data_IF_286765947128
#
_entry.id   IF_286765947128
#
_cell.length_a   1.000
_cell.length_b   1.000
_cell.length_c   1.000
_cell.angle_alpha   90.00
_cell.angle_beta   90.00
_cell.angle_gamma   90.00
#
_symmetry.space_group_name_H-M   'P 1'
#
loop_
_entity.id
_entity.type
_entity.pdbx_description
1 polymer ?
#
# COMPACT_ATOMS: atom_id res chain seq x y z
N UNK A 1 -20.07 -39.85 7.10
CA UNK A 1 -19.11 -38.73 6.89
C UNK A 1 -17.71 -38.85 7.54
N UNK A 2 -16.93 -39.13 6.56
CA UNK A 2 -15.29 -39.25 7.47
C UNK A 2 -15.14 -37.54 8.00
N UNK A 3 -14.58 -37.65 9.12
CA UNK A 3 -13.77 -36.42 10.17
C UNK A 3 -13.39 -35.63 9.47
N UNK A 4 -12.33 -36.25 8.70
CA UNK A 4 -11.59 -35.44 7.78
C UNK A 4 -11.93 -34.57 6.79
N UNK A 5 -13.44 -34.51 6.18
CA UNK A 5 -13.83 -33.70 4.96
C UNK A 5 -14.79 -32.61 5.95
N UNK A 6 -15.26 -33.01 7.21
CA UNK A 6 -16.18 -31.65 7.90
C UNK A 6 -15.34 -31.05 8.48
N UNK A 7 -13.55 -31.20 9.21
CA UNK A 7 -12.85 -30.05 9.71
C UNK A 7 -12.48 -29.45 8.81
N UNK A 8 -12.17 -29.85 7.08
CA UNK A 8 -11.51 -28.95 6.10
C UNK A 8 -12.74 -27.62 5.54
N UNK A 9 -14.06 -27.95 5.69
CA UNK A 9 -15.14 -27.52 4.99
C UNK A 9 -14.63 -26.18 6.40
N UNK A 10 -15.10 -26.72 7.63
CA UNK A 10 -15.17 -25.67 9.04
C UNK A 10 -13.78 -24.75 8.80
N UNK A 11 -13.06 -25.09 8.56
CA UNK A 11 -11.61 -24.49 8.16
C UNK A 11 -11.82 -23.56 6.77
N UNK A 12 -12.34 -24.37 5.61
CA UNK A 12 -12.66 -23.19 4.51
C UNK A 12 -14.02 -21.62 5.17
N UNK A 13 -14.96 -22.50 6.18
CA UNK A 13 -15.37 -21.57 6.57
C UNK A 13 -15.21 -20.52 7.50
N UNK A 14 -14.37 -20.48 8.34
CA UNK A 14 -13.26 -20.14 9.38
C UNK A 14 -12.27 -19.08 8.40
N UNK A 15 -11.62 -19.32 7.11
CA UNK A 15 -11.18 -18.68 6.29
C UNK A 15 -11.81 -17.92 5.22
N UNK A 16 -12.94 -18.39 4.63
CA UNK A 16 -14.28 -16.94 4.36
C UNK A 16 -14.38 -16.31 5.22
N UNK A 17 -14.86 -16.52 6.58
CA UNK A 17 -15.11 -15.17 7.55
C UNK A 17 -13.97 -14.34 7.99
N UNK A 18 -13.08 -15.04 7.86
CA UNK A 18 -11.21 -13.81 8.44
C UNK A 18 -11.17 -12.71 6.96
N UNK A 19 -11.49 -13.35 5.86
CA UNK A 19 -11.26 -12.59 4.59
C UNK A 19 -12.76 -11.39 4.34
N UNK A 20 -13.81 -12.04 4.86
CA UNK A 20 -15.12 -10.96 4.82
C UNK A 20 -14.72 -9.49 6.04
N UNK A 21 -14.05 -9.97 6.89
CA UNK A 21 -13.64 -8.95 7.87
C UNK A 21 -12.43 -7.95 7.37
N UNK A 22 -11.50 -8.29 6.55
CA UNK A 22 -10.91 -7.69 5.63
C UNK A 22 -11.49 -7.13 4.99
N UNK A 23 -12.21 -7.61 3.89
CA UNK A 23 -13.28 -6.81 3.06
C UNK A 23 -14.31 -5.60 3.25
N UNK A 24 -14.71 -5.28 4.84
CA UNK A 24 -15.24 -4.63 5.57
C UNK A 24 -14.46 -3.79 6.23
N UNK A 25 -13.91 -2.29 5.30
CA UNK A 25 -13.88 -0.96 5.62
C UNK A 25 -14.52 -0.20 4.29
N UNK A 26 -15.75 -0.43 4.08
CA UNK A 26 -16.59 0.29 2.90
C UNK A 26 -17.78 1.10 3.56
N UNK A 27 -17.90 1.01 5.00
CA UNK A 27 -19.19 1.95 5.11
C UNK A 27 -19.05 2.57 6.45
N UNK A 28 -18.01 3.02 6.69
CA UNK A 28 -17.90 3.12 8.15
C UNK A 28 -17.41 4.59 7.58
N UNK A 29 -18.02 5.40 7.01
CA UNK A 29 -18.56 6.95 7.50
C UNK A 29 -16.93 8.27 7.04
N UNK A 30 -16.85 8.63 5.88
CA UNK A 30 -16.88 9.51 5.20
C UNK A 30 -17.97 10.03 5.07
N UNK A 31 -19.51 10.32 6.00
CA UNK A 31 -19.99 11.39 5.72
C UNK A 31 -19.78 13.04 5.31
N UNK A 32 -19.11 13.44 4.43
CA UNK A 32 -18.99 14.59 4.24
C UNK A 32 -19.81 15.51 4.72
N UNK A 33 -20.07 15.83 5.83
CA UNK A 33 -20.76 17.10 5.88
C UNK A 33 -20.14 18.25 5.55
N UNK A 34 -20.79 18.43 4.52
CA UNK A 34 -20.36 19.91 3.54
C UNK A 34 -20.91 20.75 4.41
N UNK A 35 -21.01 21.67 5.64
CA UNK A 35 -20.85 22.45 6.36
C UNK A 35 -20.27 23.55 5.27
N UNK A 36 -20.30 24.57 4.65
CA UNK A 36 -19.82 25.82 3.82
C UNK A 36 -18.69 26.52 4.46
N UNK A 37 -17.30 25.52 4.93
CA UNK A 37 -16.72 25.95 6.10
C UNK A 37 -15.12 26.38 4.95
N UNK A 38 -15.52 26.58 3.61
CA UNK A 38 -14.74 26.42 2.83
C UNK A 38 -13.78 27.97 3.17
N UNK A 39 -14.33 29.06 4.34
CA UNK A 39 -13.93 30.44 5.14
C UNK A 39 -13.58 30.49 6.20
N UNK A 40 -13.62 29.49 6.92
CA UNK A 40 -12.91 29.40 8.15
C UNK A 40 -11.92 28.65 8.47
N UNK A 41 -10.81 28.48 7.54
CA UNK A 41 -9.58 28.12 7.74
C UNK A 41 -8.61 29.62 7.31
N UNK A 42 -9.59 30.21 7.77
CA UNK A 42 -8.60 31.67 8.25
C UNK A 42 -8.07 32.08 9.66
N UNK A 43 -9.00 31.07 10.44
CA UNK A 43 -8.71 31.20 11.87
C UNK A 43 -8.04 30.25 12.67
N UNK A 44 -6.79 30.82 12.57
CA UNK A 44 -5.32 29.30 13.14
C UNK A 44 -5.82 28.18 14.05
N UNK A 45 -6.00 27.28 13.61
CA UNK A 45 -5.83 26.18 14.85
C UNK A 45 -4.84 25.12 14.20
N UNK A 46 -3.35 25.49 14.79
CA UNK A 46 -2.13 24.76 14.19
C UNK A 46 -1.70 23.34 14.28
N UNK A 47 -3.03 22.84 13.77
CA UNK A 47 -2.75 21.52 13.44
C UNK A 47 -3.04 21.31 11.73
N UNK A 48 -3.42 22.35 11.35
CA UNK A 48 -3.59 21.66 9.70
C UNK A 48 -2.11 21.67 9.38
N UNK A 49 -1.23 22.64 9.74
CA UNK A 49 0.09 22.66 9.11
C UNK A 49 0.72 21.22 9.07
N UNK A 50 0.77 20.80 9.90
CA UNK A 50 1.73 19.66 10.21
C UNK A 50 1.39 18.35 9.47
N UNK A 51 -0.03 17.87 9.57
CA UNK A 51 -0.11 16.73 8.81
C UNK A 51 -0.15 17.26 7.11
N UNK A 52 -0.55 17.83 7.00
CA UNK A 52 -0.54 18.53 5.17
C UNK A 52 1.31 18.46 4.91
N UNK A 53 1.70 19.26 5.72
CA UNK A 53 3.47 19.25 5.46
C UNK A 53 4.01 17.74 5.47
N UNK A 54 3.24 17.24 6.32
CA UNK A 54 4.08 15.63 6.66
C UNK A 54 3.37 14.12 5.09
N UNK A 55 2.00 14.49 4.91
CA UNK A 55 1.38 14.32 3.43
C UNK A 55 2.60 14.59 2.35
N UNK A 56 2.71 16.06 2.46
CA UNK A 56 3.35 16.58 0.87
C UNK A 56 4.55 16.14 1.01
N UNK A 57 5.33 15.72 2.27
CA UNK A 57 7.10 15.08 2.01
C UNK A 57 6.62 13.73 1.90
N UNK A 58 5.79 13.19 2.14
CA UNK A 58 5.95 11.67 2.10
C UNK A 58 5.45 10.86 0.43
N UNK A 59 4.67 12.30 -0.05
CA UNK A 59 4.38 12.15 -1.40
C UNK A 59 5.64 12.02 -2.41
N UNK A 60 6.05 13.54 -2.10
CA UNK A 60 7.26 13.50 -3.00
C UNK A 60 8.54 12.51 -3.11
N UNK A 61 8.56 12.30 -1.16
CA UNK A 61 9.48 10.95 -1.38
C UNK A 61 8.99 9.44 -2.15
N UNK A 62 7.82 9.32 -2.02
CA UNK A 62 7.40 7.99 -2.74
C UNK A 62 7.16 8.10 -4.33
N UNK A 63 6.96 9.14 -4.64
CA UNK A 63 6.58 9.55 -6.29
C UNK A 63 7.87 9.48 -6.89
N UNK A 64 9.02 9.59 -5.97
CA UNK A 64 10.62 9.34 -6.66
C UNK A 64 11.03 8.35 -6.81
N UNK A 65 10.97 7.69 -5.28
CA UNK A 65 10.93 5.93 -5.27
C UNK A 65 10.24 5.04 -6.09
N UNK A 66 9.42 5.23 -6.45
CA UNK A 66 8.39 4.61 -7.83
C UNK A 66 8.66 4.84 -8.85
N UNK A 67 9.58 5.87 -9.15
CA UNK A 67 10.16 6.03 -10.64
C UNK A 67 11.37 5.09 -10.47
N UNK A 68 12.06 5.50 -9.53
CA UNK A 68 13.27 4.54 -9.34
C UNK A 68 13.23 3.25 -9.77
N UNK A 69 12.28 2.36 -8.54
CA UNK A 69 11.58 1.06 -8.88
C UNK A 69 11.12 0.52 -10.49
N UNK A 70 10.84 1.55 -11.06
CA UNK A 70 10.31 1.21 -12.77
C UNK A 70 11.57 1.02 -13.22
N UNK A 71 12.56 1.76 -13.41
CA UNK A 71 13.67 1.88 -13.62
C UNK A 71 14.59 0.67 -13.92
N UNK A 72 14.60 -0.07 -12.58
CA UNK A 72 15.43 -0.39 -12.10
C UNK A 72 15.03 -2.50 -12.44
N UNK A 73 13.42 -2.39 -12.85
CA UNK A 73 12.81 -3.08 -13.89
C UNK A 73 12.71 -3.46 -14.73
N UNK A 74 12.77 -2.04 -15.83
CA UNK A 74 13.02 -1.83 -16.97
C UNK A 74 14.54 -2.62 -17.67
N UNK A 75 15.83 -1.98 -16.78
CA UNK A 75 17.03 -2.17 -16.66
C UNK A 75 17.10 -4.18 -16.04
N UNK A 76 16.48 -4.68 -15.71
CA UNK A 76 16.14 -6.04 -15.27
C UNK A 76 15.58 -6.53 -16.50
N UNK A 77 14.37 -6.36 -17.25
CA UNK A 77 14.08 -6.50 -18.16
C UNK A 77 14.62 -6.77 -19.34
N UNK A 78 15.45 -5.38 -19.64
CA UNK A 78 16.40 -5.34 -20.86
C UNK A 78 17.25 -6.65 -20.55
N UNK A 79 17.87 -6.51 -19.60
CA UNK A 79 19.42 -8.02 -19.31
C UNK A 79 18.56 -9.20 -19.51
N UNK A 80 17.41 -9.00 -19.07
CA UNK A 80 16.45 -10.82 -19.74
C UNK A 80 16.43 -10.98 -21.51
N UNK A 81 15.75 -9.82 -21.82
CA UNK A 81 15.86 -9.46 -23.19
C UNK A 81 16.72 -9.95 -23.92
N UNK A 82 18.46 -9.33 -23.58
CA UNK A 82 19.30 -9.46 -24.33
C UNK A 82 20.46 -10.81 -23.46
N UNK A 83 19.43 -12.02 -22.85
CA UNK A 83 20.27 -13.18 -21.98
C UNK A 83 20.51 -14.03 -23.54
N UNK A 84 20.21 -14.36 -24.38
CA UNK A 84 20.27 -14.72 -25.44
C UNK A 84 20.58 -16.57 -25.21
N UNK A 85 19.41 -16.84 -24.43
CA UNK A 85 19.83 -18.11 -24.30
C UNK A 85 20.97 -18.63 -22.75
N UNK A 86 21.53 -17.34 -22.58
CA UNK A 86 22.58 -17.98 -21.41
C UNK A 86 21.78 -17.86 -20.00
N UNK A 87 21.79 -18.78 -19.27
CA UNK A 87 21.23 -19.22 -18.37
C UNK A 87 21.45 -18.43 -16.95
N UNK A 88 22.71 -18.25 -17.13
CA UNK A 88 23.27 -17.27 -15.46
C UNK A 88 22.82 -15.44 -15.71
N UNK A 89 22.73 -14.81 -17.15
CA UNK A 89 22.12 -13.80 -17.57
C UNK A 89 20.25 -13.59 -17.16
N UNK A 90 19.86 -15.06 -17.41
CA UNK A 90 18.48 -15.13 -17.20
C UNK A 90 18.38 -15.00 -15.78
N UNK A 91 19.29 -15.38 -15.25
CA UNK A 91 18.86 -15.76 -13.46
C UNK A 91 19.10 -14.56 -13.16
N UNK A 92 20.11 -14.02 -13.38
CA UNK A 92 20.29 -12.70 -12.74
C UNK A 92 19.55 -11.49 -13.19
N UNK A 93 19.13 -11.71 -14.49
CA UNK A 93 17.69 -10.57 -14.88
C UNK A 93 16.28 -10.83 -14.12
N UNK A 94 16.27 -12.30 -14.31
CA UNK A 94 14.87 -12.57 -12.82
C UNK A 94 15.51 -11.82 -11.68
N UNK A 95 16.39 -11.98 -10.88
CA UNK A 95 16.91 -11.33 -9.54
C UNK A 95 16.40 -10.08 -9.50
N UNK A 96 16.95 -9.73 -10.46
CA UNK A 96 16.89 -7.80 -10.46
C UNK A 96 15.06 -7.50 -10.60
N UNK A 97 14.55 -8.41 -11.38
CA UNK A 97 13.00 -8.20 -11.30
C UNK A 97 12.19 -8.42 -10.35
N UNK A 98 12.59 -9.34 -9.45
CA UNK A 98 12.14 -9.93 -8.47
C UNK A 98 12.21 -8.80 -7.32
N UNK A 99 13.75 -8.37 -7.12
CA UNK A 99 13.68 -7.56 -6.19
C UNK A 99 13.51 -6.06 -6.67
N UNK A 100 13.07 -5.81 -7.61
CA UNK A 100 12.13 -4.13 -8.04
C UNK A 100 10.44 -3.99 -7.50
N UNK A 101 10.19 -5.68 -8.07
CA UNK A 101 8.60 -6.01 -7.47
C UNK A 101 8.42 -6.04 -5.93
N UNK A 102 9.73 -6.59 -5.53
CA UNK A 102 9.50 -6.40 -3.67
C UNK A 102 9.54 -4.92 -3.58
N UNK A 103 10.36 -4.04 -3.85
CA UNK A 103 10.39 -2.92 -3.49
C UNK A 103 9.27 -1.81 -3.67
N UNK A 104 8.73 -2.16 -4.81
CA UNK A 104 6.88 -1.60 -5.00
C UNK A 104 6.42 -1.74 -4.02
N UNK A 105 6.32 -3.55 -3.49
CA UNK A 105 5.58 -3.79 -2.52
C UNK A 105 5.72 -2.86 -0.91
N UNK A 106 6.58 -2.47 -0.96
CA UNK A 106 7.44 -2.19 0.70
C UNK A 106 6.91 -0.98 -0.15
N UNK A 107 7.14 0.17 -1.13
CA UNK A 107 6.24 1.44 -1.24
C UNK A 107 5.08 1.79 -0.98
N UNK A 108 4.57 0.79 -1.43
CA UNK A 108 2.74 0.87 -1.75
C UNK A 108 2.50 0.71 0.20
N UNK A 109 3.42 -0.69 1.08
CA UNK A 109 2.68 -0.93 2.12
C UNK A 109 3.37 0.33 3.04
N UNK A 110 4.12 1.06 2.69
CA UNK A 110 4.81 2.03 3.63
C UNK A 110 3.73 3.18 3.76
N UNK A 111 2.84 3.61 1.99
CA UNK A 111 2.24 4.68 2.07
C UNK A 111 1.05 4.16 2.81
N UNK A 112 0.33 2.88 3.09
CA UNK A 112 -0.92 2.05 3.67
C UNK A 112 -0.10 2.77 5.44
N UNK A 113 0.66 1.87 5.77
CA UNK A 113 1.30 2.21 7.25
C UNK A 113 1.15 3.86 7.37
N UNK A 114 1.74 4.66 6.86
CA UNK A 114 1.73 6.29 7.34
C UNK A 114 0.62 6.42 6.83
N UNK A 115 -0.27 6.57 6.10
CA UNK A 115 -1.98 6.97 6.25
C UNK A 115 -2.14 6.24 7.52
N UNK A 116 -2.36 5.39 7.97
CA UNK A 116 -2.85 4.19 8.78
C UNK A 116 -2.23 5.01 10.53
N UNK A 117 -1.08 5.45 10.47
CA UNK A 117 -0.43 5.84 11.24
C UNK A 117 -1.30 7.61 11.90
N UNK A 118 -1.22 8.26 10.81
CA UNK A 118 -2.11 9.43 10.63
C UNK A 118 -3.06 9.27 10.46
N UNK A 119 -3.84 8.78 10.47
CA UNK A 119 -5.58 7.93 10.63
C UNK A 119 -6.02 8.33 12.31
N UNK A 120 -4.89 7.01 12.80
CA UNK A 120 -5.27 6.69 14.25
C UNK A 120 -4.81 7.69 15.00
N UNK A 121 -3.48 8.39 14.73
CA UNK A 121 -3.21 9.48 15.94
C UNK A 121 -3.95 10.72 15.86
N UNK A 122 -4.79 11.01 14.36
CA UNK A 122 -4.99 12.48 14.21
C UNK A 122 -6.37 12.01 14.40
N UNK A 123 -7.15 10.55 14.56
CA UNK A 123 -8.57 11.08 14.64
C UNK A 123 -8.93 10.60 16.40
N UNK A 124 -8.20 10.39 16.90
CA UNK A 124 -8.17 10.66 18.90
C UNK A 124 -8.22 11.33 19.23
N UNK A 125 -8.22 13.25 18.76
CA UNK A 125 -8.30 14.18 19.12
C UNK A 125 -9.27 15.07 19.10
N UNK A 126 -10.53 14.23 18.57
CA UNK A 126 -12.16 14.92 18.17
C UNK A 126 -12.64 14.02 18.40
#
# INVERSE_FOLDING_TARGET
MNKLTLKKVSVGLLTVMMLSIFALPVLVSAQELNLGLENAAGIGLGQKDLKESINSIIQIILSFLGILAVIIILWGGFIWMTAAGDEGKVDKAKKLIISGIVGIVIILSAYIIANFVITQVGGQLV
#
